data_IF_655930868994
#
_entry.id   IF_655930868994
#
_cell.length_a   1.000
_cell.length_b   1.000
_cell.length_c   1.000
_cell.angle_alpha   90.00
_cell.angle_beta   90.00
_cell.angle_gamma   90.00
#
_symmetry.space_group_name_H-M   'P 1'
#
loop_
_entity.id
_entity.type
_entity.pdbx_description
1 polymer ?
#
# COMPACT_ATOMS: atom_id res chain seq x y z
N UNK A 1 -14.07 -0.03 1.61
CA UNK A 1 -12.51 -0.19 2.21
C UNK A 1 -12.94 -1.81 2.96
N UNK A 2 -12.65 -1.17 4.10
CA UNK A 2 -12.60 -2.36 5.23
C UNK A 2 -12.87 -4.04 5.05
N UNK A 3 -13.81 -3.89 4.03
CA UNK A 3 -14.29 -5.89 3.85
C UNK A 3 -13.19 -6.57 2.78
N UNK A 4 -13.16 -5.20 2.02
CA UNK A 4 -12.10 -5.36 0.68
C UNK A 4 -10.74 -5.89 1.41
N UNK A 5 -10.27 -5.30 2.00
CA UNK A 5 -9.07 -5.37 2.55
C UNK A 5 -8.90 -6.49 3.44
N UNK A 6 -10.11 -7.01 4.39
CA UNK A 6 -10.04 -7.55 5.33
C UNK A 6 -10.05 -9.39 4.60
N UNK A 7 -10.46 -9.42 3.47
CA UNK A 7 -10.58 -10.25 2.58
C UNK A 7 -9.52 -10.96 1.69
N UNK A 8 -8.56 -10.00 1.25
CA UNK A 8 -7.38 -10.05 0.57
C UNK A 8 -6.18 -10.59 1.86
N UNK A 9 -6.72 -10.03 2.52
CA UNK A 9 -5.20 -10.31 4.38
C UNK A 9 -5.67 -11.57 4.27
N UNK A 10 -7.27 -12.33 5.01
CA UNK A 10 -7.36 -13.34 4.98
C UNK A 10 -7.11 -14.65 3.99
N UNK A 11 -7.21 -14.34 2.80
CA UNK A 11 -7.36 -15.00 1.82
C UNK A 11 -5.76 -15.25 1.41
N UNK A 12 -4.66 -14.43 2.07
CA UNK A 12 -3.28 -14.36 2.08
C UNK A 12 -3.17 -15.06 3.02
N UNK A 13 -3.42 -15.15 4.00
CA UNK A 13 -3.41 -16.00 5.08
C UNK A 13 -3.30 -17.33 5.27
N UNK A 14 -4.41 -17.29 4.22
CA UNK A 14 -4.77 -19.19 3.76
C UNK A 14 -3.73 -19.93 2.93
N UNK A 15 -2.92 -19.01 2.20
CA UNK A 15 -1.72 -19.27 1.61
C UNK A 15 -0.70 -19.32 2.43
N UNK A 16 -0.26 -19.35 3.44
CA UNK A 16 0.96 -19.41 4.26
C UNK A 16 1.13 -20.55 5.07
N UNK A 17 2.03 -21.26 4.99
CA UNK A 17 2.46 -22.67 5.66
C UNK A 17 2.84 -22.48 6.44
N UNK A 18 3.52 -21.70 7.54
CA UNK A 18 3.62 -21.65 8.99
C UNK A 18 2.47 -21.51 9.38
N UNK A 19 2.44 -22.19 10.53
CA UNK A 19 1.43 -22.15 11.42
C UNK A 19 1.25 -21.08 12.31
N UNK A 20 2.05 -21.12 12.93
CA UNK A 20 2.84 -20.06 13.88
C UNK A 20 2.75 -18.93 13.81
N UNK A 21 3.20 -18.31 12.55
CA UNK A 21 3.38 -16.84 11.87
C UNK A 21 1.75 -16.66 11.28
N UNK A 22 0.86 -17.29 10.66
CA UNK A 22 -0.14 -17.07 10.57
C UNK A 22 -1.32 -17.04 11.94
N UNK A 23 -1.37 -17.70 12.67
CA UNK A 23 -1.84 -17.68 13.86
C UNK A 23 -1.56 -15.85 14.75
N UNK A 24 0.13 -15.65 14.64
CA UNK A 24 0.11 -14.68 14.62
C UNK A 24 -0.22 -13.38 14.05
N UNK A 25 -0.59 -13.78 12.58
CA UNK A 25 -1.20 -12.64 11.67
C UNK A 25 -3.28 -12.81 12.04
N UNK A 26 -3.43 -13.76 12.15
CA UNK A 26 -4.65 -13.69 12.85
C UNK A 26 -5.31 -12.37 13.72
N UNK A 27 -4.46 -12.60 14.91
CA UNK A 27 -4.34 -12.19 15.92
C UNK A 27 -4.39 -10.30 15.32
N UNK A 28 -3.63 -9.70 14.36
CA UNK A 28 -3.16 -8.48 13.89
C UNK A 28 -4.01 -8.05 13.03
N UNK A 29 -5.07 -8.87 12.02
CA UNK A 29 -5.62 -8.78 10.66
C UNK A 29 -6.74 -7.63 10.97
N UNK A 30 -7.41 -7.66 11.77
CA UNK A 30 -8.50 -6.69 12.19
C UNK A 30 -7.53 -5.10 12.24
N UNK A 31 -6.57 -5.08 13.28
CA UNK A 31 -6.05 -3.77 12.91
C UNK A 31 -5.58 -3.35 11.76
N UNK A 32 -4.41 -4.12 11.26
CA UNK A 32 -3.95 -4.08 10.18
C UNK A 32 -5.12 -3.91 8.89
N UNK A 33 -6.00 -4.22 8.71
CA UNK A 33 -7.18 -4.13 8.13
C UNK A 33 -7.80 -2.71 8.24
N UNK A 34 -7.95 -2.04 9.41
CA UNK A 34 -8.04 -0.62 9.95
C UNK A 34 -7.23 0.60 9.80
N UNK A 35 -6.02 0.13 9.87
CA UNK A 35 -4.75 0.77 9.40
C UNK A 35 -4.79 1.15 8.26
N UNK A 36 -4.98 -0.01 7.57
CA UNK A 36 -5.08 0.23 5.73
C UNK A 36 -6.24 1.13 5.47
N UNK A 37 -7.60 0.87 5.63
CA UNK A 37 -8.58 1.18 5.10
C UNK A 37 -8.87 2.92 5.62
N UNK A 38 -8.20 3.00 7.27
CA UNK A 38 -8.09 4.93 7.27
C UNK A 38 -7.19 5.25 6.11
N UNK A 39 -6.59 5.21 5.49
CA UNK A 39 -6.17 5.79 4.63
C UNK A 39 -6.80 6.37 3.64
N UNK A 40 -7.88 5.27 3.17
CA UNK A 40 -9.21 5.62 2.62
C UNK A 40 -10.02 6.99 2.39
N UNK A 41 -9.45 7.62 3.81
CA UNK A 41 -10.23 8.90 4.12
C UNK A 41 -9.05 10.31 4.75
N UNK A 42 -8.04 9.93 3.83
CA UNK A 42 -7.05 11.11 4.11
C UNK A 42 -7.13 12.38 3.23
N UNK A 43 -7.20 13.36 3.87
CA UNK A 43 -7.82 14.85 3.62
C UNK A 43 -6.63 15.58 2.50
N UNK A 44 -6.88 16.17 1.60
CA UNK A 44 -6.07 17.30 1.03
C UNK A 44 -4.99 17.78 1.42
N UNK A 45 -5.47 18.27 2.76
CA UNK A 45 -4.64 19.11 3.45
C UNK A 45 -3.36 18.61 4.71
N UNK A 46 -3.09 17.13 4.18
CA UNK A 46 -1.92 16.43 4.75
C UNK A 46 -1.04 16.92 3.45
N UNK A 47 0.46 17.05 4.30
CA UNK A 47 1.66 17.02 3.69
C UNK A 47 1.62 15.73 2.53
N UNK A 48 2.51 15.70 1.53
CA UNK A 48 2.37 15.06 0.60
C UNK A 48 3.58 14.03 1.26
N UNK A 49 4.28 14.39 2.17
CA UNK A 49 5.66 13.41 3.34
C UNK A 49 5.17 12.53 3.80
N UNK A 50 3.56 13.15 4.62
CA UNK A 50 2.74 12.56 5.58
C UNK A 50 2.29 11.06 4.55
N UNK A 51 2.01 11.84 3.34
CA UNK A 51 1.05 10.56 2.46
C UNK A 51 1.79 9.70 1.91
N UNK A 52 3.36 9.66 1.79
CA UNK A 52 4.29 9.05 1.67
C UNK A 52 4.50 8.08 2.51
N UNK A 53 4.48 8.40 3.55
CA UNK A 53 5.11 7.74 4.76
C UNK A 53 4.37 6.70 5.16
N UNK A 54 2.41 7.11 4.89
CA UNK A 54 1.97 6.33 5.49
C UNK A 54 1.51 4.94 4.01
N UNK A 55 1.67 5.96 2.94
CA UNK A 55 2.00 4.84 1.91
C UNK A 55 3.23 3.27 2.10
N UNK A 56 4.23 4.19 2.24
CA UNK A 56 5.63 3.25 2.70
C UNK A 56 4.84 1.99 3.72
N UNK A 57 4.30 2.34 5.22
CA UNK A 57 3.91 2.06 5.77
C UNK A 57 3.21 0.64 5.48
N UNK A 58 2.25 1.10 4.83
CA UNK A 58 0.69 0.14 4.13
C UNK A 58 2.03 -0.88 3.33
N UNK A 59 2.72 -0.69 2.70
CA UNK A 59 3.56 -2.00 2.18
C UNK A 59 4.30 -2.95 2.73
N UNK A 60 4.60 -2.01 4.27
CA UNK A 60 5.23 -2.82 5.22
C UNK A 60 3.71 -3.78 5.79
N UNK A 61 2.76 -3.21 6.20
CA UNK A 61 1.57 -4.18 6.48
C UNK A 61 1.53 -5.02 5.71
N UNK A 62 1.30 -4.83 4.45
CA UNK A 62 1.53 -5.96 3.22
C UNK A 62 1.82 -7.00 3.28
N UNK A 63 2.91 -6.51 3.57
CA UNK A 63 4.88 -7.27 3.31
C UNK A 63 4.02 -8.89 4.29
N UNK A 64 3.29 -8.45 5.58
CA UNK A 64 3.56 -9.31 6.52
C UNK A 64 2.73 -10.34 5.95
N UNK A 65 1.69 -10.63 5.26
CA UNK A 65 0.31 -11.24 4.56
C UNK A 65 1.55 -11.98 3.49
N UNK A 66 2.24 -11.83 2.89
CA UNK A 66 3.36 -12.48 1.72
C UNK A 66 2.19 -12.25 0.77
N UNK A 67 1.56 -11.28 0.30
CA UNK A 67 1.24 -10.66 -0.57
C UNK A 67 1.84 -10.29 -1.97
N UNK A 68 1.33 -10.87 -3.12
CA UNK A 68 2.19 -10.32 -4.15
C UNK A 68 2.34 -9.17 -4.74
N UNK A 69 3.11 -8.38 -5.11
CA UNK A 69 3.81 -7.32 -5.77
C UNK A 69 2.45 -6.86 -6.52
N UNK A 70 1.87 -7.17 -7.06
CA UNK A 70 0.57 -7.09 -8.06
C UNK A 70 -0.76 -6.81 -6.97
N UNK A 71 -0.88 -7.60 -5.82
CA UNK A 71 -2.14 -8.01 -4.97
C UNK A 71 -1.89 -6.35 -3.72
N UNK A 72 -0.34 -5.94 -3.60
CA UNK A 72 -0.50 -4.73 -3.02
C UNK A 72 -0.19 -3.86 -3.74
N UNK A 73 -0.01 -3.76 -5.08
CA UNK A 73 -0.37 -2.30 -5.73
C UNK A 73 -1.49 -2.32 -6.34
N UNK A 74 -2.63 -3.57 -6.25
CA UNK A 74 -4.01 -3.45 -6.28
C UNK A 74 -4.94 -2.89 -5.21
N UNK A 75 -4.46 -3.22 -4.21
CA UNK A 75 -4.69 -2.24 -2.69
C UNK A 75 -4.67 -0.58 -2.57
N UNK A 76 -3.30 -0.67 -3.28
CA UNK A 76 -2.96 1.28 -3.18
C UNK A 76 -3.80 2.20 -4.34
N UNK A 77 -3.76 0.84 -5.53
CA UNK A 77 -4.83 1.62 -6.51
C UNK A 77 -6.04 1.86 -6.32
N UNK A 78 -6.95 0.75 -5.65
CA UNK A 78 -8.18 1.04 -4.91
C UNK A 78 -8.50 1.93 -4.09
N UNK A 79 -7.42 2.68 -2.87
CA UNK A 79 -6.99 3.05 -2.36
C UNK A 79 -6.88 4.60 -2.69
N UNK A 80 -6.58 4.75 -3.53
CA UNK A 80 -5.79 6.25 -4.48
C UNK A 80 -7.26 6.83 -5.30
N UNK A 81 -7.89 5.86 -5.78
CA UNK A 81 -8.71 5.88 -6.98
C UNK A 81 -9.84 6.19 -5.94
N UNK A 82 -10.17 6.02 -4.76
CA UNK A 82 -11.41 6.58 -4.15
C UNK A 82 -11.41 8.03 -4.57
N UNK A 83 -12.67 8.47 -4.30
CA UNK A 83 -13.08 9.50 -4.64
C UNK A 83 -12.52 11.29 -3.30
N UNK A 84 -12.50 10.37 -2.60
CA UNK A 84 -11.48 11.49 -1.37
C UNK A 84 -10.17 11.51 -1.31
N UNK A 85 -9.60 10.65 -2.07
CA UNK A 85 -7.69 10.46 -2.69
C UNK A 85 -7.40 10.46 -3.36
N UNK A 86 -8.33 10.91 -4.59
CA UNK A 86 -8.01 11.03 -5.96
C UNK A 86 -6.78 12.75 -6.23
N UNK A 87 -7.33 13.52 -4.88
CA UNK A 87 -6.28 14.53 -5.22
C UNK A 87 -5.00 14.20 -4.98
N UNK A 88 -4.56 12.87 -4.55
CA UNK A 88 -3.03 12.21 -4.57
C UNK A 88 -2.56 12.77 -5.64
N UNK A 89 -3.68 12.38 -6.71
CA UNK A 89 -2.84 12.00 -8.23
C UNK A 89 -2.75 13.34 -9.21
N UNK A 90 -3.91 13.83 -8.44
CA UNK A 90 -3.59 15.45 -9.02
C UNK A 90 -2.36 16.03 -7.94
N UNK A 91 -1.89 15.75 -7.38
CA UNK A 91 -0.61 16.22 -6.77
C UNK A 91 0.66 15.84 -7.68
N UNK A 92 0.97 14.25 -7.80
CA UNK A 92 1.68 14.09 -8.58
C UNK A 92 1.80 14.36 -10.20
N UNK A 93 0.22 14.90 -10.76
CA UNK A 93 0.26 15.01 -12.08
C UNK A 93 -0.17 16.43 -12.34
N UNK A 94 0.45 17.10 -12.79
CA UNK A 94 0.45 18.77 -13.26
C UNK A 94 -0.24 18.49 -14.79
N UNK A 95 -0.97 18.13 -14.31
CA UNK A 95 -1.54 18.03 -16.37
C UNK A 95 -3.05 18.34 -16.74
N UNK A 96 -3.43 19.30 -17.65
CA UNK A 96 -4.84 19.61 -17.73
C UNK A 96 -5.95 18.65 -18.69
N UNK A 97 -5.29 17.52 -19.35
CA UNK A 97 -5.92 16.39 -19.88
C UNK A 97 -6.89 15.46 -19.29
N UNK A 98 -8.05 14.87 -20.02
CA UNK A 98 -8.76 13.57 -19.70
C UNK A 98 -7.88 12.38 -18.68
N UNK A 99 -8.55 12.46 -18.06
CA UNK A 99 -7.33 11.90 -17.32
C UNK A 99 -7.12 10.27 -16.65
N UNK A 100 -8.38 9.76 -17.27
CA UNK A 100 -8.37 8.37 -17.00
C UNK A 100 -7.39 7.39 -17.29
N UNK A 101 -6.84 6.82 -18.44
CA UNK A 101 -6.04 6.24 -18.83
C UNK A 101 -4.80 6.64 -18.50
N UNK A 102 -4.44 7.79 -18.62
CA UNK A 102 -3.05 8.40 -18.27
C UNK A 102 -2.69 8.97 -16.90
N UNK A 103 -3.92 8.38 -15.58
CA UNK A 103 -3.71 8.30 -13.94
C UNK A 103 -3.36 6.85 -14.26
N UNK A 104 -4.39 6.14 -14.56
CA UNK A 104 -3.66 4.50 -14.44
C UNK A 104 -1.73 4.20 -14.77
N UNK A 105 -1.71 4.90 -15.57
CA UNK A 105 -0.25 5.23 -16.32
C UNK A 105 0.78 5.26 -14.95
N UNK A 106 0.22 6.47 -15.09
CA UNK A 106 0.80 7.75 -13.60
C UNK A 106 0.73 6.72 -12.23
N UNK A 107 -0.59 6.63 -11.60
CA UNK A 107 -0.14 5.70 -10.85
C UNK A 107 0.38 4.34 -11.18
N UNK A 108 0.64 3.78 -11.72
CA UNK A 108 1.46 2.56 -11.78
C UNK A 108 3.13 3.07 -11.68
N UNK A 109 3.83 4.09 -12.52
CA UNK A 109 4.80 4.28 -12.37
C UNK A 109 4.86 5.42 -11.01
N UNK A 110 4.17 5.88 -10.22
CA UNK A 110 4.30 6.30 -8.83
C UNK A 110 4.10 5.38 -7.90
N UNK A 111 3.50 4.65 -7.79
CA UNK A 111 3.63 3.27 -7.32
C UNK A 111 4.39 2.40 -6.98
N UNK A 112 5.53 2.35 -8.05
CA UNK A 112 6.24 1.57 -8.72
C UNK A 112 7.23 1.78 -8.23
N UNK A 113 7.73 3.32 -7.99
CA UNK A 113 8.67 4.13 -7.43
C UNK A 113 8.90 4.17 -6.45
N UNK A 114 8.07 4.41 -5.71
CA UNK A 114 7.55 4.17 -3.77
C UNK A 114 8.16 2.45 -4.04
N UNK A 115 7.41 1.70 -4.73
CA UNK A 115 7.43 0.69 -3.98
C UNK A 115 8.87 0.20 -4.27
N UNK A 116 9.91 0.05 -5.49
CA UNK A 116 11.30 0.25 -5.54
C UNK A 116 12.12 0.61 -4.54
N UNK A 117 11.98 2.18 -4.11
CA UNK A 117 12.41 2.49 -2.62
C UNK A 117 12.72 2.09 -1.52
N UNK A 118 11.05 1.36 -1.37
CA UNK A 118 10.89 0.71 -0.22
C UNK A 118 11.94 -0.71 -0.16
N UNK A 119 11.69 -1.59 -1.13
CA UNK A 119 12.56 -2.37 -1.09
C UNK A 119 14.49 -2.24 -1.49
N UNK A 120 14.61 -1.27 -2.00
CA UNK A 120 16.13 -1.01 -2.18
C UNK A 120 16.78 -0.57 -0.78
N UNK A 121 15.57 -0.03 -0.20
CA UNK A 121 16.11 0.93 1.24
C UNK A 121 16.11 -0.57 2.54
N UNK A 122 14.97 -1.29 2.12
CA UNK A 122 15.31 -2.35 2.54
C UNK A 122 16.67 -3.72 2.33
N UNK A 123 16.57 -4.02 1.62
CA UNK A 123 18.22 -4.82 1.00
C UNK A 123 19.29 -3.69 1.65
N UNK A 124 19.70 -2.76 1.81
CA UNK A 124 20.53 -1.66 1.96
C UNK A 124 20.77 -1.76 3.40
N UNK A 125 19.52 -2.03 4.40
CA UNK A 125 19.41 -2.11 5.87
C UNK A 125 19.94 -3.60 6.12
N UNK A 126 19.22 -4.09 5.47
CA UNK A 126 19.78 -5.94 5.81
C UNK A 126 21.41 -6.30 5.43
N UNK A 127 21.86 -5.80 4.68
CA UNK A 127 23.19 -5.55 4.14
C UNK A 127 24.23 -5.10 4.78
N UNK A 128 23.45 -3.56 5.34
CA UNK A 128 24.52 -2.65 6.37
C UNK A 128 24.32 -3.35 7.65
N UNK A 129 23.62 -4.08 8.02
CA UNK A 129 23.70 -4.52 9.52
C UNK A 129 24.69 -6.12 9.53
N UNK A 130 25.58 -6.53 8.51
CA UNK A 130 26.14 -7.29 8.33
C UNK A 130 27.61 -6.88 8.52
N UNK A 131 27.89 -5.74 9.02
CA UNK A 131 29.30 -5.56 9.61
C UNK A 131 29.42 -5.45 11.10
#
# INVERSE_FOLDING_TARGET
>A
MFIYILNLLNDSLKKKKNIYEREQLKREIINDTWYISEFGGIKKNFDIKIVTDKIKNIFEVLGKYNLTKQDSIGVLKKIIRNKNNIWILEYFYNGDDNIDDELEFVLNSIISNMFESIYRNRLVEKLGNVI
#
